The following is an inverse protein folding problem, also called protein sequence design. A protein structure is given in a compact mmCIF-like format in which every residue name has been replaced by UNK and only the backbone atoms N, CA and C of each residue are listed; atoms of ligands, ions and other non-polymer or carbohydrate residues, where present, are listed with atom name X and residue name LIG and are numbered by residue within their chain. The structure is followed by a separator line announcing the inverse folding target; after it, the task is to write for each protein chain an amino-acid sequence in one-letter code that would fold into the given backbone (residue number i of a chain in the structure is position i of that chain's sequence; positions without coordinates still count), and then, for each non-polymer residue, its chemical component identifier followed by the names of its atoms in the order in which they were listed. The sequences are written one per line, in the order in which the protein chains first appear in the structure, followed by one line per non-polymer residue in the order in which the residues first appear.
data_IF_439092636353
#
_entry.id   IF_439092636353
#
_cell.length_a   1.000
_cell.length_b   1.000
_cell.length_c   1.000
_cell.angle_alpha   90.00
_cell.angle_beta   90.00
_cell.angle_gamma   90.00
#
_symmetry.space_group_name_H-M   'P 1'
#
loop_
_entity.id
_entity.type
_entity.pdbx_description
1 polymer ?
#
# COMPACT_ATOMS: atom_id res chain seq x y z
N UNK A 1 12.52 30.87 -22.77
CA UNK A 1 11.06 29.89 -23.00
C UNK A 1 11.19 29.52 -21.53
N UNK A 2 9.95 30.06 -20.81
CA UNK A 2 9.51 29.76 -19.72
C UNK A 2 8.63 29.12 -19.91
N UNK A 3 8.08 27.53 -19.33
CA UNK A 3 7.31 26.70 -19.51
C UNK A 3 5.76 27.45 -18.61
N UNK A 4 4.54 27.68 -18.97
CA UNK A 4 3.56 28.07 -18.24
C UNK A 4 3.35 26.77 -17.37
N UNK A 5 3.01 27.17 -16.29
CA UNK A 5 2.80 26.16 -14.66
C UNK A 5 1.50 26.04 -14.95
N UNK A 6 0.92 25.10 -15.15
CA UNK A 6 -0.51 24.84 -15.23
C UNK A 6 -0.87 24.65 -14.11
N UNK A 7 -1.78 25.75 -13.49
CA UNK A 7 -2.23 25.97 -12.76
C UNK A 7 -3.67 25.48 -12.14
N UNK A 8 -4.29 24.20 -11.98
CA UNK A 8 -5.82 23.85 -12.30
C UNK A 8 -6.22 24.31 -11.05
N UNK A 9 -6.95 25.80 -11.45
CA UNK A 9 -8.23 26.78 -11.09
C UNK A 9 -8.91 25.63 -11.16
N UNK A 10 -9.49 25.19 -9.59
CA UNK A 10 -10.58 24.48 -9.18
C UNK A 10 -11.55 25.15 -8.71
N UNK A 11 -12.24 25.96 -9.35
CA UNK A 11 -13.45 26.99 -8.96
C UNK A 11 -13.93 25.98 -8.04
N UNK A 12 -14.46 26.89 -6.75
CA UNK A 12 -15.23 26.78 -5.64
C UNK A 12 -16.61 27.47 -6.50
N UNK A 13 -17.29 27.06 -6.49
CA UNK A 13 -18.41 27.37 -6.47
C UNK A 13 -19.92 27.29 -5.52
N UNK A 14 -20.35 27.86 -4.98
CA UNK A 14 -20.88 27.64 -3.52
C UNK A 14 -22.68 26.73 -3.56
N UNK A 15 -22.85 26.30 -2.46
CA UNK A 15 -23.47 25.76 -1.61
C UNK A 15 -24.87 24.95 -2.08
N UNK A 16 -24.94 24.37 -1.30
CA UNK A 16 -26.35 23.28 -1.03
C UNK A 16 -25.86 22.53 0.48
N UNK A 17 -26.12 22.39 1.42
CA UNK A 17 -25.55 22.14 2.77
C UNK A 17 -26.48 20.69 3.14
N UNK A 18 -25.80 19.75 2.42
CA UNK A 18 -26.29 18.48 2.43
C UNK A 18 -25.58 17.69 3.62
N UNK A 19 -26.30 16.76 4.48
CA UNK A 19 -25.26 15.96 5.30
C UNK A 19 -23.66 15.51 4.79
N UNK A 20 -23.74 15.85 3.20
CA UNK A 20 -22.21 15.31 2.42
C UNK A 20 -21.33 16.60 2.90
N UNK A 21 -21.88 17.16 2.83
CA UNK A 21 -20.75 19.06 3.49
C UNK A 21 -20.00 18.70 4.72
N UNK A 22 -20.73 18.31 5.73
CA UNK A 22 -19.99 18.33 6.77
C UNK A 22 -18.89 17.58 6.91
N UNK A 23 -19.04 16.22 6.23
CA UNK A 23 -18.17 15.13 6.17
C UNK A 23 -16.90 16.06 5.14
N UNK A 24 -17.03 16.57 3.88
CA UNK A 24 -16.71 17.72 3.03
C UNK A 24 -15.47 18.45 3.96
N UNK A 25 -16.10 19.31 4.64
CA UNK A 25 -15.70 20.51 5.51
C UNK A 25 -14.42 19.86 6.75
N UNK A 26 -14.92 18.70 7.03
CA UNK A 26 -14.29 17.55 7.96
C UNK A 26 -13.16 17.18 7.73
N UNK A 27 -13.03 16.61 6.17
CA UNK A 27 -11.83 15.96 5.71
C UNK A 27 -10.78 17.28 5.25
N UNK A 28 -11.68 18.53 4.39
CA UNK A 28 -10.54 19.78 3.90
C UNK A 28 -10.13 20.19 5.27
N UNK A 29 -10.61 20.15 6.56
CA UNK A 29 -9.57 20.55 7.86
C UNK A 29 -8.75 19.66 8.01
N UNK A 30 -8.65 18.68 8.18
CA UNK A 30 -7.78 17.66 8.64
C UNK A 30 -6.81 17.53 7.25
N UNK A 31 -6.50 17.59 6.01
CA UNK A 31 -6.27 17.89 5.02
C UNK A 31 -5.22 19.14 5.33
N UNK A 32 -5.76 20.26 5.28
CA UNK A 32 -5.15 21.82 5.86
C UNK A 32 -4.12 21.14 7.16
N UNK A 33 -4.97 20.85 8.17
CA UNK A 33 -4.27 20.53 9.83
C UNK A 33 -2.86 19.45 9.33
N UNK A 34 -2.85 18.97 8.34
CA UNK A 34 -1.49 17.92 7.88
C UNK A 34 -0.97 18.70 7.23
N UNK A 35 -1.29 19.70 6.55
CA UNK A 35 -0.21 20.37 5.84
C UNK A 35 0.24 21.43 6.55
N UNK A 36 -0.18 22.19 7.56
CA UNK A 36 -0.02 22.88 8.59
C UNK A 36 0.63 22.63 9.76
N UNK A 37 1.01 21.27 10.46
CA UNK A 37 1.69 20.59 10.71
C UNK A 37 1.94 19.61 10.75
N UNK A 38 3.20 19.34 9.75
CA UNK A 38 4.12 18.09 9.24
C UNK A 38 4.62 17.02 9.91
N UNK A 39 4.77 17.94 11.06
CA UNK A 39 5.36 16.84 12.30
C UNK A 39 4.86 16.33 13.22
N UNK A 40 3.48 16.01 12.65
CA UNK A 40 2.60 14.78 13.41
C UNK A 40 3.66 13.87 13.64
N UNK A 41 3.39 13.27 14.85
CA UNK A 41 4.21 11.94 15.77
C UNK A 41 3.91 10.92 14.38
N UNK A 42 4.97 9.99 14.24
CA UNK A 42 4.84 9.10 13.59
C UNK A 42 4.12 7.92 14.58
N UNK A 43 2.82 7.66 14.31
CA UNK A 43 2.28 6.77 15.46
C UNK A 43 2.90 5.32 14.44
N UNK A 44 3.67 4.56 15.32
CA UNK A 44 4.34 3.43 14.86
C UNK A 44 3.31 2.39 15.42
N UNK A 45 2.46 2.27 14.56
CA UNK A 45 1.19 1.21 14.95
C UNK A 45 2.06 -0.38 14.51
N UNK A 46 2.67 -1.17 15.43
CA UNK A 46 2.97 -2.08 15.24
C UNK A 46 1.71 -3.48 15.15
N UNK A 47 1.22 -3.72 14.17
CA UNK A 47 0.52 -4.75 13.83
C UNK A 47 1.01 -5.93 13.88
N UNK A 48 0.03 -6.98 14.46
CA UNK A 48 0.11 -8.43 14.69
C UNK A 48 0.39 -9.20 12.94
N UNK A 49 1.15 -9.52 13.07
CA UNK A 49 1.11 -10.25 11.53
C UNK A 49 0.16 -11.22 11.28
N UNK A 50 -0.51 -11.77 11.91
CA UNK A 50 -1.66 -12.06 12.01
C UNK A 50 -2.83 -11.28 11.56
N UNK A 51 -2.53 -10.29 11.41
CA UNK A 51 -3.71 -9.09 11.38
C UNK A 51 -3.43 -8.59 9.89
N UNK A 52 -2.35 -8.96 9.24
CA UNK A 52 -1.77 -8.63 7.58
C UNK A 52 -3.25 -9.02 6.62
N UNK A 53 -3.82 -7.82 6.19
CA UNK A 53 -4.35 -8.34 4.90
C UNK A 53 -3.61 -8.18 3.59
N UNK A 54 -4.06 -9.07 2.57
CA UNK A 54 -3.76 -8.91 1.16
C UNK A 54 -3.81 -7.97 0.59
N UNK A 55 -3.12 -7.11 0.35
CA UNK A 55 -3.35 -5.51 -0.33
C UNK A 55 -4.05 -5.45 -2.05
N UNK A 56 -4.02 -7.13 -2.44
CA UNK A 56 -4.49 -7.39 -4.01
C UNK A 56 -5.78 -7.95 -3.55
N UNK A 57 -6.55 -9.04 -2.67
CA UNK A 57 -7.82 -9.38 -2.57
C UNK A 57 -8.16 -8.77 -1.73
N UNK A 58 -7.67 -7.77 -0.32
CA UNK A 58 -8.42 -7.65 0.80
C UNK A 58 -8.58 -8.41 1.97
N UNK A 59 -8.34 -9.59 2.10
CA UNK A 59 -8.88 -10.52 2.49
C UNK A 59 -7.29 -10.94 3.49
N UNK A 60 -7.53 -11.56 4.88
CA UNK A 60 -6.78 -12.26 5.06
C UNK A 60 -5.47 -13.56 4.54
N UNK A 61 -4.21 -13.07 4.68
CA UNK A 61 -3.21 -13.41 3.80
C UNK A 61 -3.06 -15.07 4.10
N UNK A 62 -3.55 -15.54 3.15
CA UNK A 62 -3.43 -16.94 3.01
C UNK A 62 -2.20 -17.44 2.10
N UNK A 63 -1.40 -18.78 3.01
CA UNK A 63 -0.42 -19.05 2.16
C UNK A 63 0.98 -17.93 2.02
N UNK A 64 1.01 -17.10 3.12
CA UNK A 64 1.68 -15.86 3.30
C UNK A 64 2.82 -15.85 2.74
N UNK A 65 3.29 -15.28 1.65
CA UNK A 65 4.23 -15.14 0.86
C UNK A 65 4.99 -14.07 0.73
N UNK A 66 6.26 -13.98 1.22
CA UNK A 66 7.53 -12.79 0.90
C UNK A 66 8.12 -12.65 -1.00
N UNK A 67 8.14 -11.80 -1.19
CA UNK A 67 8.91 -11.49 -2.55
C UNK A 67 10.48 -11.06 -2.06
N UNK A 68 10.99 -10.88 -3.21
CA UNK A 68 12.32 -10.60 -2.59
C UNK A 68 12.86 -8.89 -1.96
N UNK A 69 11.91 -8.33 -2.57
CA UNK A 69 11.90 -6.95 -1.84
C UNK A 69 10.71 -6.62 -0.54
N UNK A 70 10.48 -8.01 -0.11
CA UNK A 70 9.82 -7.57 1.33
C UNK A 70 8.67 -8.23 1.63
N UNK A 71 7.66 -7.38 0.86
CA UNK A 71 6.26 -7.29 0.39
C UNK A 71 5.69 -8.82 0.60
N UNK A 72 4.46 -8.81 1.56
CA UNK A 72 4.04 -9.93 1.39
C UNK A 72 2.89 -9.75 0.72
N UNK A 73 2.00 -10.74 -0.08
CA UNK A 73 0.80 -11.20 0.02
C UNK A 73 0.34 -12.66 -0.04
N UNK A 74 -0.95 -13.09 -0.76
CA UNK A 74 -1.22 -14.08 -0.83
C UNK A 74 -0.56 -15.35 -2.06
N UNK A 75 -0.40 -16.19 -1.58
CA UNK A 75 0.74 -16.76 -2.82
C UNK A 75 0.21 -16.80 -4.56
N UNK A 76 -1.33 -17.55 -4.06
CA UNK A 76 -2.00 -16.55 -5.69
C UNK A 76 -2.00 -15.65 -6.15
N UNK A 77 -2.27 -14.75 -5.39
CA UNK A 77 -2.40 -13.03 -5.40
C UNK A 77 -1.43 -12.76 -6.19
N UNK A 78 -0.14 -13.46 -5.66
CA UNK A 78 1.25 -12.77 -5.93
C UNK A 78 1.86 -13.41 -7.35
N UNK A 79 1.59 -14.91 -7.57
CA UNK A 79 1.59 -15.33 -8.75
C UNK A 79 0.66 -14.57 -9.99
N UNK A 80 -0.62 -14.53 -9.81
CA UNK A 80 -1.07 -14.06 -10.64
C UNK A 80 -0.90 -12.49 -11.13
N UNK A 81 -0.47 -11.58 -10.14
CA UNK A 81 0.12 -10.45 -10.33
C UNK A 81 1.07 -10.36 -11.08
N UNK A 82 2.45 -11.25 -11.04
CA UNK A 82 3.93 -11.24 -11.42
C UNK A 82 3.11 -11.82 -13.05
N UNK A 83 2.31 -12.53 -13.12
CA UNK A 83 2.20 -12.99 -14.58
C UNK A 83 1.27 -12.11 -15.43
N UNK A 84 0.25 -11.11 -14.86
CA UNK A 84 -0.62 -10.06 -15.75
C UNK A 84 0.89 -8.90 -15.64
N UNK A 85 1.69 -8.81 -15.14
CA UNK A 85 2.89 -7.75 -15.11
C UNK A 85 3.33 -7.88 -16.43
N UNK A 86 3.97 -9.51 -16.50
CA UNK A 86 5.05 -9.75 -17.87
C UNK A 86 4.15 -9.82 -18.87
N UNK A 87 2.73 -10.31 -18.92
CA UNK A 87 1.72 -10.16 -20.06
C UNK A 87 1.89 -9.14 -20.31
N UNK A 88 1.46 -8.25 -20.00
CA UNK A 88 1.26 -6.75 -20.26
C UNK A 88 2.56 -6.03 -20.72
N UNK A 89 4.18 -6.52 -20.60
CA UNK A 89 4.67 -6.26 -21.08
C UNK A 89 5.58 -5.06 -20.10
N UNK A 90 5.33 -4.95 -19.27
CA UNK A 90 5.70 -4.35 -17.60
C UNK A 90 7.11 -4.78 -17.58
N UNK A 91 7.39 -5.74 -17.83
CA UNK A 91 8.80 -5.86 -17.61
C UNK A 91 9.48 -7.09 -18.41
N UNK A 92 10.75 -6.96 -19.15
CA UNK A 92 11.71 -7.78 -19.71
C UNK A 92 12.19 -8.52 -18.97
N UNK A 93 12.02 -9.53 -19.64
CA UNK A 93 13.00 -11.11 -19.15
C UNK A 93 11.96 -12.43 -19.22
N UNK A 94 12.44 -13.45 -18.44
CA UNK A 94 11.95 -14.72 -18.85
C UNK A 94 10.39 -14.50 -17.83
N UNK A 95 9.62 -15.50 -18.23
CA UNK A 95 8.95 -16.12 -17.77
C UNK A 95 8.77 -16.00 -16.22
N UNK A 96 7.69 -15.58 -15.51
CA UNK A 96 7.54 -15.64 -13.52
C UNK A 96 8.36 -14.15 -13.28
N UNK A 97 8.84 -13.52 -13.92
CA UNK A 97 9.19 -12.00 -13.29
C UNK A 97 8.02 -11.34 -13.84
N UNK A 98 7.87 -10.59 -12.92
CA UNK A 98 6.83 -9.29 -13.04
C UNK A 98 7.03 -8.15 -11.82
N UNK A 99 6.40 -7.19 -11.67
CA UNK A 99 6.47 -6.10 -10.85
C UNK A 99 5.78 -6.63 -9.38
N UNK A 100 6.39 -5.89 -8.08
CA UNK A 100 5.72 -6.19 -6.53
C UNK A 100 4.40 -4.85 -7.25
N UNK A 101 3.31 -5.55 -6.66
CA UNK A 101 2.03 -4.64 -6.61
C UNK A 101 2.65 -3.33 -5.67
N UNK A 102 2.87 -3.65 -4.05
CA UNK A 102 3.30 -2.45 -3.63
C UNK A 102 4.51 -1.46 -3.70
N UNK A 103 5.96 -1.77 -3.95
CA UNK A 103 6.44 -0.88 -4.53
C UNK A 103 7.24 -1.05 -5.79
N UNK A 104 6.61 -1.95 -6.96
CA UNK A 104 7.19 -2.00 -8.57
C UNK A 104 8.43 -2.02 -8.72
N UNK A 105 9.04 -2.99 -7.80
CA UNK A 105 10.23 -3.86 -8.13
C UNK A 105 10.35 -4.82 -8.44
N UNK A 106 10.70 -4.84 -9.67
CA UNK A 106 11.20 -6.39 -10.07
C UNK A 106 11.32 -7.34 -8.95
N UNK A 107 10.31 -8.35 -9.52
CA UNK A 107 10.56 -9.52 -8.58
C UNK A 107 10.83 -11.01 -9.38
N UNK A 108 11.08 -12.30 -9.25
CA UNK A 108 10.73 -13.49 -9.91
C UNK A 108 10.18 -14.23 -8.77
N UNK A 109 9.12 -15.12 -9.80
CA UNK A 109 8.19 -15.85 -8.60
C UNK A 109 8.56 -17.27 -8.07
N UNK A 110 10.52 -16.93 -8.83
CA UNK A 110 11.56 -18.42 -7.99
C UNK A 110 12.07 -17.72 -6.85
N UNK A 111 11.71 -16.16 -6.94
CA UNK A 111 12.61 -15.27 -5.31
C UNK A 111 11.43 -15.54 -4.38
N UNK A 112 10.72 -16.16 -4.58
CA UNK A 112 9.52 -15.96 -3.47
C UNK A 112 9.85 -16.70 -2.87
N UNK A 113 9.31 -16.46 -0.85
CA UNK A 113 9.25 -17.59 0.22
C UNK A 113 7.63 -17.55 0.68
N UNK A 114 7.63 -18.44 0.82
CA UNK A 114 6.18 -19.00 1.68
C UNK A 114 6.61 -18.85 2.43
N UNK A 115 6.02 -18.51 3.52
CA UNK A 115 6.34 -18.24 5.39
C UNK A 115 5.27 -18.96 5.89
N UNK A 116 6.15 -20.43 6.59
CA UNK A 116 5.43 -21.08 7.31
C UNK A 116 5.87 -20.38 8.91
N UNK A 117 4.90 -20.13 9.57
CA UNK A 117 4.70 -19.42 10.94
C UNK A 117 3.59 -20.44 12.15
N UNK A 118 4.55 -20.65 13.38
CA UNK A 118 3.76 -21.05 14.18
C UNK A 118 2.86 -19.84 14.86
N UNK A 119 1.78 -20.12 15.33
CA UNK A 119 0.82 -19.07 16.11
C UNK A 119 1.97 -19.10 17.52
N UNK A 120 2.09 -18.17 18.08
CA UNK A 120 2.55 -17.57 19.48
C UNK A 120 1.97 -17.48 19.99
N UNK A 121 1.60 -18.10 21.67
CA UNK A 121 0.71 -18.28 22.52
C UNK A 121 0.96 -16.86 23.05
N UNK A 122 2.08 -16.36 23.27
CA UNK A 122 2.46 -15.00 23.75
C UNK A 122 3.52 -14.21 23.20
N UNK A 123 2.90 -13.00 22.63
CA UNK A 123 4.18 -11.87 22.28
C UNK A 123 4.53 -11.19 22.53
N UNK A 124 5.58 -10.83 23.14
CA UNK A 124 5.47 -8.96 23.76
C UNK A 124 5.59 -8.04 22.74
N UNK A 125 4.94 -6.89 22.91
CA UNK A 125 5.27 -5.71 21.91
C UNK A 125 6.86 -5.86 21.70
N UNK A 126 7.45 -5.54 20.50
CA UNK A 126 8.76 -5.10 20.30
C UNK A 126 9.46 -3.57 20.42
N UNK A 127 10.01 -3.55 21.29
CA UNK A 127 10.66 -1.99 21.40
C UNK A 127 10.82 -1.79 20.23
N UNK A 128 10.69 -0.79 19.33
CA UNK A 128 10.53 -0.30 18.45
C UNK A 128 11.73 1.37 18.36
N UNK A 129 13.22 0.99 17.68
CA UNK A 129 13.69 2.21 17.93
C UNK A 129 13.03 3.52 17.34
N UNK A 130 13.19 4.86 18.52
CA UNK A 130 12.33 5.92 18.16
C UNK A 130 12.84 6.20 16.57
#
# INVERSE_FOLDING_TARGET
METPEYIINISSDEEDVDDNDLEIIEFRKQTQNLIDNPEQPQHHITKKLAEVQCPICFDEVTMATSTSCGHIFCLECIQQSISSSHARGQVRGKRGSGLCPLCRKNISFKDTIVLRMKLATTMGIPELPP
#
